data_IF_743623154915
#
_entry.id   IF_743623154915
#
_cell.length_a   1.000
_cell.length_b   1.000
_cell.length_c   1.000
_cell.angle_alpha   90.00
_cell.angle_beta   90.00
_cell.angle_gamma   90.00
#
_symmetry.space_group_name_H-M   'P 1'
#
loop_
_entity.id
_entity.type
_entity.pdbx_description
1 polymer ?
#
# COMPACT_ATOMS: atom_id res chain seq x y z
N UNK A 1 8.52 8.39 4.27
CA UNK A 1 9.63 7.46 4.61
C UNK A 1 11.20 8.41 4.30
N UNK A 2 12.36 7.83 4.47
CA UNK A 2 13.28 8.60 4.13
C UNK A 2 14.11 7.62 2.62
N UNK A 3 14.36 8.40 1.77
CA UNK A 3 15.19 8.21 0.62
C UNK A 3 16.42 8.14 0.77
N UNK A 4 17.37 7.06 0.46
CA UNK A 4 18.84 7.40 0.59
C UNK A 4 19.40 7.87 -0.29
N UNK A 5 19.02 7.70 -0.98
CA UNK A 5 20.03 8.19 -2.40
C UNK A 5 20.07 10.01 -2.27
N UNK A 6 18.83 10.20 -2.10
CA UNK A 6 18.37 11.56 -2.17
C UNK A 6 18.91 12.56 -0.90
N UNK A 7 18.87 11.92 0.31
CA UNK A 7 18.92 12.46 1.65
C UNK A 7 17.85 13.27 2.05
N UNK A 8 16.76 12.58 1.47
CA UNK A 8 15.34 13.77 1.67
C UNK A 8 14.63 12.62 2.27
N UNK A 9 13.82 12.77 2.72
CA UNK A 9 11.72 12.24 3.17
C UNK A 9 11.09 12.95 2.57
N UNK A 10 10.45 11.53 1.70
CA UNK A 10 9.43 11.88 0.61
C UNK A 10 8.59 11.16 1.40
N UNK A 11 7.21 11.60 1.74
CA UNK A 11 5.99 11.56 2.37
C UNK A 11 5.06 11.22 0.84
N UNK A 12 4.28 10.02 0.82
CA UNK A 12 3.25 9.96 -0.07
C UNK A 12 1.86 9.41 0.24
N UNK A 13 0.85 9.81 -0.51
CA UNK A 13 -0.36 9.97 -0.14
C UNK A 13 -1.31 9.77 -1.19
N UNK A 14 -2.85 10.37 -0.71
CA UNK A 14 -3.56 10.73 -1.53
C UNK A 14 -4.84 11.97 -1.54
N UNK A 15 -4.89 12.67 -2.86
CA UNK A 15 -6.00 13.86 -2.29
C UNK A 15 -7.24 13.55 -1.90
N UNK A 16 -7.75 14.18 -1.01
CA UNK A 16 -8.62 13.97 -0.51
C UNK A 16 -9.48 15.83 -0.86
N UNK A 17 -11.04 15.48 -1.38
CA UNK A 17 -11.67 16.50 -1.41
C UNK A 17 -13.13 16.43 -0.95
N UNK A 18 -13.15 17.90 -0.37
CA UNK A 18 -14.34 18.24 0.65
C UNK A 18 -15.68 18.92 -0.17
N UNK A 19 -16.87 19.03 0.26
CA UNK A 19 -17.59 20.05 0.04
C UNK A 19 -18.61 20.03 1.03
N UNK A 20 -18.87 21.45 2.05
CA UNK A 20 -19.53 21.51 3.18
C UNK A 20 -18.95 20.58 4.36
N UNK A 21 -17.58 20.60 4.43
CA UNK A 21 -16.53 19.62 5.15
C UNK A 21 -17.63 18.16 5.31
N UNK A 22 -17.94 17.84 4.17
CA UNK A 22 -17.94 16.16 3.80
C UNK A 22 -17.17 15.61 2.59
N UNK A 23 -16.54 14.66 2.71
CA UNK A 23 -15.98 13.92 1.94
C UNK A 23 -17.19 13.78 0.61
N UNK A 24 -16.77 14.23 -0.21
CA UNK A 24 -17.29 14.17 -1.95
C UNK A 24 -17.34 12.41 -2.56
N UNK A 25 -18.23 11.76 -2.55
CA UNK A 25 -18.48 10.64 -3.09
C UNK A 25 -18.49 10.41 -4.51
N UNK A 26 -17.37 9.25 -5.02
CA UNK A 26 -17.29 9.21 -6.45
C UNK A 26 -16.15 10.00 -7.17
N UNK A 27 -15.46 10.98 -6.43
CA UNK A 27 -14.12 11.53 -6.36
C UNK A 27 -13.59 10.96 -7.14
N UNK A 28 -12.55 12.20 -8.05
CA UNK A 28 -11.51 11.69 -8.35
C UNK A 28 -10.32 11.77 -7.13
N UNK A 29 -9.85 11.05 -7.26
CA UNK A 29 -8.69 11.19 -6.35
C UNK A 29 -7.23 10.46 -7.60
N UNK A 30 -5.78 11.35 -6.53
CA UNK A 30 -4.78 11.34 -7.20
C UNK A 30 -3.52 11.18 -6.25
N UNK A 31 -2.76 10.17 -6.23
CA UNK A 31 -1.23 9.95 -5.82
C UNK A 31 -0.54 11.12 -5.41
N UNK A 32 -0.61 11.52 -4.39
CA UNK A 32 0.04 12.73 -4.11
C UNK A 32 1.64 12.57 -3.18
N UNK A 33 2.28 13.42 -3.61
CA UNK A 33 3.56 13.40 -2.71
C UNK A 33 3.83 14.68 -2.28
N UNK A 34 4.75 14.95 -1.35
CA UNK A 34 5.89 16.23 -0.72
C UNK A 34 6.46 15.63 -0.47
N UNK A 35 8.20 16.39 -0.61
CA UNK A 35 9.66 16.26 0.16
C UNK A 35 9.88 17.22 0.96
N UNK A 36 10.25 16.55 2.18
CA UNK A 36 11.31 17.48 3.41
C UNK A 36 12.68 17.30 2.62
N UNK A 37 13.78 18.33 3.05
CA UNK A 37 14.62 18.69 3.00
C UNK A 37 14.92 19.11 4.56
N UNK A 38 16.09 18.35 4.94
CA UNK A 38 16.50 18.03 5.85
C UNK A 38 17.45 19.33 6.36
N UNK A 39 18.44 19.94 4.92
CA UNK A 39 19.38 21.03 4.97
C UNK A 39 18.13 22.72 5.73
N UNK A 40 17.28 22.92 4.38
CA UNK A 40 16.11 23.82 4.65
C UNK A 40 15.11 23.64 6.00
N UNK A 41 15.35 22.26 6.51
CA UNK A 41 13.78 22.30 7.21
C UNK A 41 12.73 22.17 6.81
N UNK A 42 12.14 22.15 5.59
CA UNK A 42 11.09 22.77 4.71
C UNK A 42 10.59 21.31 3.97
N UNK A 43 9.28 21.32 4.13
CA UNK A 43 8.47 20.35 3.34
C UNK A 43 8.09 21.22 1.79
N UNK A 44 8.41 20.70 0.72
CA UNK A 44 7.46 21.39 -0.40
C UNK A 44 6.13 21.35 -0.01
N UNK A 45 5.56 22.11 -1.04
CA UNK A 45 3.83 21.88 -1.49
C UNK A 45 3.97 20.64 -1.92
N UNK A 46 2.72 20.14 -1.66
CA UNK A 46 2.45 18.61 -2.37
C UNK A 46 2.34 18.42 -3.74
N UNK A 47 2.39 17.21 -4.53
CA UNK A 47 2.41 17.24 -5.87
C UNK A 47 1.47 16.16 -6.38
N UNK A 48 1.36 15.95 -7.29
CA UNK A 48 0.84 14.63 -7.72
C UNK A 48 1.41 13.68 -8.68
N UNK A 49 1.59 12.63 -8.56
CA UNK A 49 1.85 11.77 -9.35
C UNK A 49 1.13 11.35 -10.30
N UNK A 50 1.59 11.58 -11.89
CA UNK A 50 1.25 11.65 -12.72
C UNK A 50 0.75 10.53 -13.21
N UNK A 51 -0.15 9.66 -13.43
CA UNK A 51 -0.23 8.33 -14.28
C UNK A 51 -0.77 8.29 -15.80
N UNK A 52 -0.33 7.34 -16.87
CA UNK A 52 -0.75 7.34 -18.14
C UNK A 52 -2.18 7.53 -18.58
N UNK A 53 -2.94 6.88 -17.76
CA UNK A 53 -3.90 6.88 -18.22
C UNK A 53 -4.99 7.33 -17.43
N UNK A 54 -5.61 8.84 -17.60
CA UNK A 54 -6.29 9.35 -16.59
C UNK A 54 -7.74 8.47 -16.07
N UNK A 55 -8.07 8.02 -17.21
CA UNK A 55 -9.58 7.09 -16.95
C UNK A 55 -8.80 5.88 -15.75
N UNK A 56 -8.58 5.03 -16.34
CA UNK A 56 -8.07 3.88 -15.79
C UNK A 56 -7.83 4.20 -14.01
N UNK A 57 -6.93 5.56 -13.92
CA UNK A 57 -7.03 6.05 -12.60
C UNK A 57 -7.15 6.95 -12.08
N UNK A 58 -8.56 7.37 -12.34
CA UNK A 58 -9.09 8.31 -12.07
C UNK A 58 -9.41 8.32 -10.54
N UNK A 59 -9.33 7.19 -9.84
CA UNK A 59 -9.43 7.39 -8.45
C UNK A 59 -8.22 6.62 -8.08
N UNK A 60 -7.23 7.05 -8.08
CA UNK A 60 -5.78 6.74 -7.44
C UNK A 60 -5.11 7.33 -6.29
N UNK A 61 -4.98 6.00 -5.57
CA UNK A 61 -4.32 6.91 -4.48
C UNK A 61 -3.13 5.98 -3.59
N UNK A 62 -2.29 5.98 -3.11
CA UNK A 62 -1.04 6.15 -1.88
C UNK A 62 -1.08 6.10 -0.67
N UNK A 63 -2.20 6.17 -0.40
CA UNK A 63 -2.57 6.25 1.52
C UNK A 63 -2.45 5.35 1.86
N UNK A 64 -1.79 5.21 3.10
CA UNK A 64 -1.56 4.09 4.11
C UNK A 64 -1.51 3.06 3.41
N UNK A 65 0.07 3.48 2.50
CA UNK A 65 0.64 1.88 1.83
C UNK A 65 2.23 2.11 2.49
N UNK A 66 2.79 0.90 2.04
CA UNK A 66 4.13 0.91 2.69
C UNK A 66 4.92 0.77 0.75
N UNK A 67 5.47 1.55 0.75
CA UNK A 67 6.38 1.53 -0.59
C UNK A 67 7.84 1.14 -0.13
N UNK A 68 8.64 0.52 -1.59
CA UNK A 68 10.06 -0.16 -1.35
C UNK A 68 10.92 0.59 -2.13
N UNK A 69 11.91 1.46 -1.31
CA UNK A 69 12.94 2.26 -2.30
C UNK A 69 14.31 0.85 -2.70
N UNK A 70 14.45 1.27 -3.65
CA UNK A 70 15.54 0.31 -4.74
C UNK A 70 16.62 0.62 -4.58
N UNK A 71 17.92 -0.06 -4.29
CA UNK A 71 19.38 0.02 -4.98
C UNK A 71 19.43 1.55 -5.43
N UNK A 72 19.07 1.47 -6.80
CA UNK A 72 19.71 2.01 -7.57
C UNK A 72 18.69 3.83 -7.58
N UNK A 73 17.78 3.79 -6.77
CA UNK A 73 16.96 4.94 -6.29
C UNK A 73 15.54 5.28 -6.70
N UNK A 74 15.54 3.99 -7.86
CA UNK A 74 13.69 3.92 -7.68
C UNK A 74 13.06 3.74 -6.73
N UNK A 75 11.70 3.80 -6.86
CA UNK A 75 10.94 3.51 -5.88
C UNK A 75 9.69 2.63 -6.30
N UNK A 76 9.43 1.35 -5.52
CA UNK A 76 8.20 0.62 -6.05
C UNK A 76 7.27 1.22 -5.08
N UNK A 77 6.24 1.90 -5.52
CA UNK A 77 4.65 2.57 -5.01
C UNK A 77 4.01 1.47 -5.18
N UNK A 78 3.09 0.97 -4.40
CA UNK A 78 2.33 0.25 -4.44
C UNK A 78 1.08 1.46 -4.03
N UNK A 79 -0.11 1.20 -5.14
CA UNK A 79 -0.85 1.91 -5.30
C UNK A 79 -2.40 1.14 -5.42
N UNK A 80 -3.57 1.93 -5.14
CA UNK A 80 -4.84 1.36 -5.07
C UNK A 80 -5.22 2.36 -6.25
N UNK A 81 -6.43 1.97 -7.06
CA UNK A 81 -7.20 2.71 -8.16
C UNK A 81 -8.64 1.86 -8.54
N UNK A 82 -9.29 2.88 -9.15
CA UNK A 82 -10.33 2.18 -9.74
C UNK A 82 -10.73 3.04 -10.64
N UNK A 83 -11.34 2.97 -12.08
CA UNK A 83 -12.02 3.92 -12.56
C UNK A 83 -13.73 4.29 -12.02
N UNK A 84 -14.42 5.55 -13.01
CA UNK A 84 -15.60 5.54 -12.56
C UNK A 84 -16.60 4.57 -12.86
N UNK A 85 -16.30 3.56 -13.52
CA UNK A 85 -17.26 2.43 -14.06
C UNK A 85 -16.81 1.18 -13.15
N UNK A 86 -15.70 1.12 -12.39
CA UNK A 86 -15.63 -0.17 -11.64
C UNK A 86 -16.20 0.12 -10.51
N UNK A 87 -16.51 -0.80 -9.73
CA UNK A 87 -17.18 -1.28 -8.31
C UNK A 87 -16.18 -1.32 -6.95
N UNK A 88 -15.30 -2.25 -8.09
CA UNK A 88 -14.11 -2.63 -6.44
C UNK A 88 -12.85 -2.08 -7.16
N UNK A 89 -12.10 -1.45 -6.00
CA UNK A 89 -10.59 -1.58 -6.43
C UNK A 89 -9.53 -2.24 -6.80
N UNK A 90 -8.57 -1.99 -7.69
CA UNK A 90 -7.21 -2.49 -8.16
C UNK A 90 -6.42 -2.35 -7.25
N UNK A 91 -4.89 -2.97 -6.75
CA UNK A 91 -4.02 -2.68 -6.49
C UNK A 91 -2.95 -3.21 -7.55
N UNK A 92 -2.01 -2.24 -7.89
CA UNK A 92 -0.75 -2.78 -8.49
C UNK A 92 0.47 -1.65 -7.84
N UNK A 93 1.45 -2.22 -8.52
CA UNK A 93 2.89 -1.47 -7.92
C UNK A 93 3.30 -0.73 -9.11
N UNK A 94 3.60 0.61 -8.80
CA UNK A 94 4.23 1.45 -9.60
C UNK A 94 6.26 1.74 -9.74
N UNK A 95 6.84 1.57 -10.42
CA UNK A 95 8.19 1.66 -10.16
C UNK A 95 8.21 3.32 -11.26
N UNK A 96 8.67 3.91 -9.90
CA UNK A 96 8.69 5.48 -9.84
C UNK A 96 10.64 5.93 -10.18
N UNK A 97 11.09 7.04 -10.59
CA UNK A 97 11.85 7.37 -10.65
C UNK A 97 11.42 8.44 -9.47
N UNK A 98 12.68 8.77 -8.49
CA UNK A 98 12.86 10.25 -7.85
C UNK A 98 14.17 10.75 -7.39
N UNK A 99 14.09 11.97 -8.14
CA UNK A 99 15.46 12.88 -8.12
C UNK A 99 15.93 13.37 -7.07
N UNK A 100 14.91 13.63 -5.85
CA UNK A 100 15.01 14.53 -4.88
C UNK A 100 14.15 15.68 -4.72
N UNK A 101 13.32 15.69 -6.16
CA UNK A 101 12.83 16.72 -6.05
C UNK A 101 11.33 16.70 -6.68
N UNK A 102 11.13 15.36 -7.90
CA UNK A 102 9.96 15.05 -8.81
C UNK A 102 9.85 13.56 -8.52
N UNK A 103 9.00 13.04 -8.44
CA UNK A 103 8.60 11.70 -8.55
C UNK A 103 7.76 11.66 -9.56
N UNK A 104 8.19 10.63 -10.38
CA UNK A 104 7.68 10.57 -11.96
C UNK A 104 7.30 9.08 -11.77
N UNK A 105 6.45 8.81 -12.81
CA UNK A 105 6.18 7.44 -13.22
C UNK A 105 6.55 6.92 -14.39
N UNK A 106 7.32 5.55 -14.17
CA UNK A 106 8.47 4.59 -15.01
C UNK A 106 7.29 3.76 -15.59
N UNK A 107 6.86 2.71 -15.12
CA UNK A 107 6.15 1.63 -15.35
C UNK A 107 5.04 0.96 -13.90
N UNK A 108 4.48 0.29 -14.65
CA UNK A 108 3.32 0.18 -13.53
C UNK A 108 3.22 -1.80 -13.76
N UNK A 109 3.08 -2.90 -12.71
CA UNK A 109 2.78 -3.93 -12.95
C UNK A 109 1.82 -4.67 -13.34
N UNK A 110 1.01 -5.65 -12.95
CA UNK A 110 -0.09 -6.36 -13.30
C UNK A 110 -1.08 -6.03 -12.35
N UNK A 111 -2.40 -5.90 -12.36
CA UNK A 111 -3.25 -5.93 -11.48
C UNK A 111 -3.95 -6.56 -10.74
N UNK A 112 -3.60 -7.00 -9.61
CA UNK A 112 -4.36 -7.56 -8.25
C UNK A 112 -5.93 -6.97 -7.84
N UNK A 113 -6.93 -7.75 -8.14
CA UNK A 113 -8.15 -7.65 -7.78
C UNK A 113 -9.20 -9.12 -7.42
N UNK A 114 -9.84 -8.93 -6.56
CA UNK A 114 -10.96 -10.04 -5.62
C UNK A 114 -12.46 -8.93 -5.87
N UNK A 115 -13.19 -9.97 -6.54
CA UNK A 115 -14.73 -9.63 -6.67
C UNK A 115 -15.52 -10.36 -5.56
N UNK A 116 -14.81 -8.84 -3.98
CA UNK A 116 -15.56 -9.21 -2.73
C UNK A 116 -15.33 -7.74 -2.12
N UNK A 117 -16.32 -7.30 -1.50
CA UNK A 117 -16.46 -6.20 -0.94
C UNK A 117 -15.86 -4.74 -1.55
N UNK A 118 -15.01 -4.14 -1.44
CA UNK A 118 -14.92 -3.18 -2.03
C UNK A 118 -13.32 -3.65 -2.89
N UNK A 119 -13.07 -4.55 -2.96
CA UNK A 119 -11.50 -5.24 -4.01
C UNK A 119 -10.64 -5.15 -3.37
N UNK A 120 -9.44 -4.96 -3.68
CA UNK A 120 -8.09 -5.06 -2.96
C UNK A 120 -7.45 -3.29 -3.08
N UNK A 121 -6.98 -3.27 -1.94
CA UNK A 121 -6.33 -1.55 -1.57
C UNK A 121 -5.84 -1.49 -0.39
N UNK A 122 -4.90 -0.06 -0.32
CA UNK A 122 -4.27 0.15 1.08
C UNK A 122 -3.10 -0.91 1.10
N UNK A 123 -2.18 -1.31 -0.23
CA UNK A 123 -1.30 -2.13 0.01
C UNK A 123 -0.31 -1.74 0.72
N UNK A 124 0.84 -3.14 0.99
CA UNK A 124 2.17 -2.52 2.08
C UNK A 124 2.56 -3.59 1.23
N UNK A 125 3.94 -3.02 0.52
CA UNK A 125 5.29 -3.84 -0.14
C UNK A 125 6.75 -4.12 0.64
N UNK A 126 6.94 -5.23 0.87
CA UNK A 126 8.17 -5.07 1.57
C UNK A 126 9.46 -6.40 0.43
N UNK A 127 10.37 -6.55 1.12
CA UNK A 127 11.39 -7.51 0.56
C UNK A 127 12.17 -8.18 0.96
N UNK A 128 11.90 -9.53 0.90
CA UNK A 128 13.00 -10.82 1.58
C UNK A 128 13.68 -11.60 0.99
N UNK A 129 14.71 -11.19 1.03
CA UNK A 129 15.89 -12.52 -0.29
C UNK A 129 15.34 -11.46 -1.48
N UNK A 130 15.12 -12.83 -2.69
CA UNK A 130 15.11 -12.57 -3.80
C UNK A 130 13.22 -12.22 -4.03
N UNK A 131 12.47 -12.20 -3.03
CA UNK A 131 10.99 -12.28 -2.81
C UNK A 131 10.63 -10.93 -3.04
N UNK A 132 9.91 -10.12 -2.98
CA UNK A 132 8.71 -9.30 -3.08
C UNK A 132 7.70 -9.51 -2.12
N UNK A 133 7.13 -9.23 -1.27
CA UNK A 133 5.83 -9.93 -1.17
C UNK A 133 5.08 -8.70 -0.52
N UNK A 134 3.73 -8.39 -0.90
CA UNK A 134 2.20 -7.43 -1.06
C UNK A 134 1.48 -7.77 0.11
N UNK A 135 1.41 -7.39 1.27
CA UNK A 135 0.03 -7.41 1.79
C UNK A 135 -1.05 -6.44 1.33
N UNK A 136 -1.96 -6.75 1.16
CA UNK A 136 -3.51 -6.17 0.77
C UNK A 136 -4.20 -6.39 1.86
N UNK A 137 -5.15 -4.95 2.00
CA UNK A 137 -6.41 -4.88 2.32
C UNK A 137 -7.55 -5.30 1.43
N UNK A 138 -8.61 -6.21 2.53
CA UNK A 138 -10.18 -6.00 1.84
C UNK A 138 -10.71 -6.04 2.92
N UNK A 139 -12.13 -6.19 2.51
CA UNK A 139 -13.25 -5.62 3.64
C UNK A 139 -13.73 -7.07 4.61
N UNK A 140 -13.18 -8.01 4.16
CA UNK A 140 -13.48 -9.56 4.21
C UNK A 140 -12.56 -9.81 4.95
N UNK A 141 -11.37 -10.02 4.63
CA UNK A 141 -10.01 -10.41 5.16
C UNK A 141 -9.11 -9.77 4.48
N UNK A 142 -7.53 -10.15 4.87
CA UNK A 142 -6.53 -9.76 4.62
C UNK A 142 -5.62 -10.81 3.33
N UNK A 143 -4.51 -9.96 2.67
CA UNK A 143 -4.39 -11.04 1.30
C UNK A 143 -2.81 -10.74 1.49
N UNK A 144 -2.07 -11.35 0.96
CA UNK A 144 -0.56 -11.73 0.31
C UNK A 144 -0.65 -11.90 -0.98
N UNK A 145 0.16 -11.30 -1.27
CA UNK A 145 0.76 -11.73 -3.16
C UNK A 145 2.69 -11.79 -3.05
N UNK A 146 2.73 -12.66 -3.54
CA UNK A 146 4.51 -12.76 -4.17
C UNK A 146 4.65 -12.60 -5.54
N UNK A 147 6.11 -11.85 -5.52
CA UNK A 147 6.75 -11.37 -6.97
C UNK A 147 7.90 -11.65 -7.26
N UNK A 148 8.48 -12.02 -7.92
CA UNK A 148 10.14 -12.10 -8.31
C UNK A 148 10.66 -10.63 -8.71
N UNK A 149 10.19 -9.98 -8.95
CA UNK A 149 10.12 -8.33 -9.75
C UNK A 149 9.75 -7.69 -9.16
N UNK A 150 8.82 -7.35 -8.28
CA UNK A 150 8.08 -6.13 -7.40
C UNK A 150 7.52 -5.79 -8.16
N UNK A 151 7.05 -6.01 -9.08
CA UNK A 151 5.69 -6.01 -10.70
C UNK A 151 4.79 -6.88 -10.41
N UNK A 152 4.95 -7.74 -11.09
CA UNK A 152 4.43 -8.48 -11.35
C UNK A 152 4.09 -10.00 -10.32
N UNK A 153 3.26 -9.74 -9.71
CA UNK A 153 2.26 -10.44 -8.37
C UNK A 153 1.51 -11.25 -8.83
N UNK A 154 1.64 -12.79 -8.11
CA UNK A 154 1.03 -13.77 -8.44
C UNK A 154 -0.27 -13.76 -7.64
N UNK A 155 -1.22 -14.54 -8.02
CA UNK A 155 -2.96 -14.91 -7.07
C UNK A 155 -3.04 -14.53 -5.97
N UNK A 156 -3.36 -13.18 -5.06
CA UNK A 156 -3.28 -12.85 -4.07
C UNK A 156 -3.94 -14.32 -3.11
N UNK A 157 -3.80 -14.63 -2.15
CA UNK A 157 -4.35 -15.75 -1.63
C UNK A 157 -4.46 -15.09 0.34
N UNK A 158 -5.54 -15.82 1.01
CA UNK A 158 -5.90 -14.74 2.34
C UNK A 158 -4.49 -15.48 3.29
N UNK A 159 -4.20 -14.30 4.19
CA UNK A 159 -3.57 -14.38 5.33
C UNK A 159 -4.44 -15.72 6.85
N UNK A 160 -3.55 -16.52 6.42
CA UNK A 160 -3.73 -17.70 7.41
C UNK A 160 -2.92 -18.06 8.35
N UNK A 161 -3.11 -18.61 9.69
CA UNK A 161 -2.26 -19.10 10.23
C UNK A 161 -1.20 -20.51 9.75
N UNK A 162 -0.36 -20.99 10.42
CA UNK A 162 0.39 -21.85 9.98
C UNK A 162 -0.39 -23.49 10.13
N UNK A 163 -1.62 -23.39 11.09
CA UNK A 163 -1.91 -24.42 10.89
C UNK A 163 -3.53 -24.47 9.84
N UNK A 164 -3.70 -23.27 9.23
CA UNK A 164 -4.63 -23.04 7.73
C UNK A 164 -5.97 -22.74 8.78
N UNK A 165 -5.93 -21.80 9.65
CA UNK A 165 -6.91 -21.15 10.11
C UNK A 165 -6.81 -19.89 9.47
N UNK A 166 -8.01 -19.27 9.91
CA UNK A 166 -8.10 -17.94 9.59
C UNK A 166 -7.41 -17.06 10.20
N UNK A 167 -6.90 -15.74 9.51
CA UNK A 167 -5.56 -15.25 10.73
C UNK A 167 -6.86 -14.27 11.22
N UNK A 168 -7.73 -13.98 10.46
CA UNK A 168 -8.96 -13.00 10.98
C UNK A 168 -8.99 -11.64 10.95
N UNK A 169 -7.82 -10.97 10.02
CA UNK A 169 -7.15 -9.96 10.06
C UNK A 169 -8.38 -9.31 9.01
N UNK A 170 -9.11 -7.99 8.83
CA UNK A 170 -10.00 -7.63 7.59
C UNK A 170 -10.06 -5.91 7.77
N UNK A 171 -10.48 -5.09 6.85
CA UNK A 171 -10.67 -4.36 6.89
C UNK A 171 -10.10 -3.02 7.35
N UNK A 172 -8.69 -3.16 7.82
CA UNK A 172 -7.77 -2.23 8.35
C UNK A 172 -6.36 -2.61 7.52
N UNK A 173 -5.72 -1.65 7.02
CA UNK A 173 -4.51 -1.83 6.59
C UNK A 173 -3.79 -2.23 7.84
N UNK A 174 -2.40 -2.95 6.74
CA UNK A 174 -1.44 -4.06 7.73
C UNK A 174 -0.08 -3.66 6.97
N UNK A 175 0.65 -4.17 7.79
CA UNK A 175 2.39 -3.08 7.10
C UNK A 175 3.07 -4.12 7.66
N UNK A 176 4.34 -4.25 7.45
CA UNK A 176 5.85 -5.00 6.90
C UNK A 176 6.54 -4.63 8.27
N UNK A 177 7.09 -5.47 8.70
CA UNK A 177 8.46 -4.75 10.01
C UNK A 177 9.31 -6.07 9.67
N UNK A 178 10.63 -5.85 8.86
CA UNK A 178 11.77 -6.05 8.24
C UNK A 178 12.88 -6.46 10.04
N UNK A 179 12.80 -6.97 9.54
CA UNK A 179 14.18 -7.26 10.81
C UNK A 179 14.82 -8.23 11.08
N UNK A 180 16.40 -8.41 11.49
CA UNK A 180 17.60 -9.34 11.25
C UNK A 180 17.13 -10.78 11.62
N UNK A 181 15.89 -10.86 12.54
CA UNK A 181 15.45 -11.78 13.40
C UNK A 181 14.38 -12.48 12.09
N UNK A 182 13.63 -11.73 11.39
CA UNK A 182 12.49 -12.50 10.51
C UNK A 182 11.90 -11.31 9.61
N UNK A 183 10.69 -11.53 9.11
CA UNK A 183 9.71 -10.81 8.71
C UNK A 183 8.42 -10.84 9.83
N UNK A 184 8.11 -9.51 9.38
CA UNK A 184 6.63 -9.48 10.62
C UNK A 184 5.61 -8.88 9.89
N UNK A 185 4.55 -8.84 9.90
CA UNK A 185 3.34 -8.56 10.08
C UNK A 185 2.11 -7.58 10.95
N UNK A 186 2.37 -6.75 10.98
CA UNK A 186 1.46 -5.76 11.91
C UNK A 186 -0.14 -5.30 11.56
N UNK A 187 -0.88 -6.10 12.60
CA UNK A 187 -2.22 -6.04 11.91
C UNK A 187 -2.98 -6.03 13.03
N UNK A 188 -4.35 -5.98 12.76
CA UNK A 188 -5.21 -6.31 13.43
C UNK A 188 -6.29 -7.14 13.47
N UNK A 189 -7.00 -7.93 14.35
CA UNK A 189 -7.80 -8.72 14.00
C UNK A 189 -9.30 -9.19 14.96
N UNK A 190 -10.08 -9.60 14.27
CA UNK A 190 -11.42 -10.60 15.39
C UNK A 190 -11.06 -11.26 16.09
N UNK A 191 -11.58 -11.92 17.23
CA UNK A 191 -11.22 -13.46 17.98
C UNK A 191 -10.36 -13.07 18.95
N UNK A 192 -10.23 -11.95 19.04
CA UNK A 192 -9.13 -11.29 20.36
C UNK A 192 -9.73 -10.78 21.14
N UNK A 193 -10.69 -11.06 22.02
CA UNK A 193 -11.91 -10.70 23.17
C UNK A 193 -12.25 -8.90 22.80
N UNK A 194 -12.37 -8.47 21.61
CA UNK A 194 -12.58 -7.34 20.47
C UNK A 194 -13.35 -6.75 20.24
N UNK A 195 -14.39 -7.23 20.55
CA UNK A 195 -15.43 -7.09 19.60
C UNK A 195 -16.48 -5.84 20.59
N UNK A 196 -16.24 -5.70 21.49
CA UNK A 196 -16.53 -3.99 21.70
C UNK A 196 -15.62 -2.92 21.14
N UNK A 197 -14.44 -2.92 19.95
CA UNK A 197 -13.89 -1.89 19.49
C UNK A 197 -14.37 -2.14 18.07
N UNK A 198 -14.93 -0.71 17.73
CA UNK A 198 -14.93 -0.47 16.38
C UNK A 198 -14.28 -1.18 14.94
N UNK A 199 -14.15 -2.26 14.75
CA UNK A 199 -13.78 -3.10 13.55
C UNK A 199 -12.57 -3.79 13.77
N UNK A 200 -12.77 -3.83 15.00
CA UNK A 200 -11.71 -4.49 15.74
C UNK A 200 -10.13 -4.37 15.58
N UNK A 201 -10.08 -2.73 15.56
CA UNK A 201 -8.96 -2.02 14.97
C UNK A 201 -8.02 -1.84 16.37
N UNK A 202 -8.33 -2.55 17.19
CA UNK A 202 -7.42 -2.52 18.71
C UNK A 202 -7.80 -4.40 19.33
N UNK A 203 -6.69 -4.62 19.75
CA UNK A 203 -4.99 -4.04 20.18
C UNK A 203 -4.21 -4.16 18.99
N UNK A 204 -3.84 -3.96 18.50
CA UNK A 204 -2.80 -4.13 17.46
C UNK A 204 -2.07 -5.52 17.61
N UNK A 205 -1.45 -6.02 16.56
CA UNK A 205 -0.74 -8.01 16.69
C UNK A 205 0.44 -7.62 15.99
N UNK A 206 1.31 -8.03 16.11
CA UNK A 206 2.43 -8.12 15.03
C UNK A 206 2.88 -10.24 15.32
N UNK A 207 3.17 -10.31 14.05
CA UNK A 207 3.21 -11.90 14.14
C UNK A 207 4.29 -11.86 13.27
N UNK A 208 5.29 -13.32 13.30
CA UNK A 208 6.27 -13.83 12.49
C UNK A 208 5.60 -14.27 11.09
N UNK A 209 5.73 -13.81 9.86
CA UNK A 209 5.29 -14.39 8.44
C UNK A 209 6.47 -15.62 8.70
N UNK A 210 6.06 -16.83 8.07
CA UNK A 210 7.05 -17.79 7.14
C UNK A 210 7.02 -17.56 5.91
N UNK A 211 8.07 -17.23 5.51
CA UNK A 211 7.85 -16.92 3.90
C UNK A 211 7.99 -17.97 3.20
N UNK A 212 8.13 -19.62 3.70
CA UNK A 212 8.26 -20.48 2.40
C UNK A 212 6.84 -21.31 2.27
N UNK A 213 6.14 -20.65 3.41
CA UNK A 213 4.42 -21.14 3.25
C UNK A 213 3.50 -20.24 2.73
#
# INVERSE_FOLDING_TARGET
>A
KWHARSGKLLGTGQTVRYRSDKVIENRDRESSYAVYDPASRTWTPWDTLEMPDPVKFQSAGAGSVQRLDLPDGDILLPIYFKSKEQKTYRTTVVRCSFDGTKLAYREHGNELTIDDGRGLYEPSLTRLGDRYLLTLRNDSAGYVAVSRDGLNFDKPIRWLWDDGTDLGNYNTQQHWVTHSQGLFLVYTRKGANNDHVFRHRAPLFIARVDPQT
#
